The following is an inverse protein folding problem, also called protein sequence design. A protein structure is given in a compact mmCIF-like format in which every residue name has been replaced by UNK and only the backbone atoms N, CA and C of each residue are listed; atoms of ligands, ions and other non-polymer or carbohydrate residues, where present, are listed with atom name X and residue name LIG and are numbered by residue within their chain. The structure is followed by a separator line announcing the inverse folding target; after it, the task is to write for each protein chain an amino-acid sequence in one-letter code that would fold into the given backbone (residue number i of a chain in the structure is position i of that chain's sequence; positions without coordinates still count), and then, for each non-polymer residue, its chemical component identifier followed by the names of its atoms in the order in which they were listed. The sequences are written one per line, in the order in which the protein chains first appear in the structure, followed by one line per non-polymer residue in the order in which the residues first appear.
data_IF_906624480907
#
_entry.id   IF_906624480907
#
_cell.length_a   1.000
_cell.length_b   1.000
_cell.length_c   1.000
_cell.angle_alpha   90.00
_cell.angle_beta   90.00
_cell.angle_gamma   90.00
#
_symmetry.space_group_name_H-M   'P 1'
#
loop_
_entity.id
_entity.type
_entity.pdbx_description
1 polymer ?
#
# COMPACT_ATOMS: atom_id res chain seq x y z
N UNK A 1 0.54 30.42 -6.10
CA UNK A 1 -1.39 30.44 -5.81
C UNK A 1 -1.64 31.63 -4.63
N UNK A 2 -2.31 32.68 -4.42
CA UNK A 2 -2.55 33.31 -3.74
C UNK A 2 -4.42 32.78 -3.04
N UNK A 3 -3.97 31.26 -2.49
CA UNK A 3 -5.38 31.12 -2.15
C UNK A 3 -6.02 31.63 -1.02
N UNK A 4 -6.76 32.49 -1.46
CA UNK A 4 -8.32 33.18 -0.15
C UNK A 4 -9.39 32.65 -0.28
N UNK A 5 -9.93 32.33 1.23
CA UNK A 5 -11.03 31.90 0.74
C UNK A 5 -11.81 32.87 1.65
N UNK A 6 -13.49 32.96 1.64
CA UNK A 6 -14.59 33.88 1.26
C UNK A 6 -15.66 32.87 2.44
N UNK A 7 -16.06 33.59 3.30
CA UNK A 7 -17.15 32.84 4.12
C UNK A 7 -18.34 34.14 3.91
N UNK A 8 -19.69 33.71 3.76
CA UNK A 8 -21.13 33.95 3.87
C UNK A 8 -22.40 33.33 4.85
N UNK A 9 -22.99 34.18 5.63
CA UNK A 9 -24.11 33.22 6.07
C UNK A 9 -25.14 34.39 6.06
N UNK A 10 -26.19 33.80 5.76
CA UNK A 10 -27.95 34.43 6.08
C UNK A 10 -28.56 33.63 7.23
N UNK A 11 -29.59 34.69 8.47
CA UNK A 11 -30.32 33.93 9.35
C UNK A 11 -31.89 34.70 8.43
N UNK A 12 -32.64 33.88 8.53
CA UNK A 12 -33.75 34.56 8.04
C UNK A 12 -35.11 33.67 9.25
N UNK A 13 -35.70 35.15 9.58
CA UNK A 13 -36.72 34.82 10.91
C UNK A 13 -38.09 35.47 10.14
N UNK A 14 -39.30 34.89 10.27
CA UNK A 14 -40.53 35.57 10.11
C UNK A 14 -40.78 36.69 8.49
N UNK A 15 -39.87 35.93 7.68
CA UNK A 15 -39.78 37.00 6.52
C UNK A 15 -38.60 38.20 6.85
N UNK A 16 -38.00 38.34 7.86
CA UNK A 16 -36.62 39.36 8.43
C UNK A 16 -35.72 38.17 7.27
N UNK A 17 -34.34 39.13 7.05
CA UNK A 17 -33.28 38.64 6.95
C UNK A 17 -31.93 39.16 7.18
N UNK A 18 -31.33 38.68 8.19
CA UNK A 18 -30.10 39.61 7.97
C UNK A 18 -28.78 38.27 7.18
N UNK A 19 -27.61 39.36 7.00
CA UNK A 19 -26.41 38.26 6.45
C UNK A 19 -25.57 39.25 6.91
N UNK A 20 -24.20 38.46 6.55
CA UNK A 20 -22.91 38.93 6.84
C UNK A 20 -21.82 37.80 5.90
N UNK A 21 -20.70 38.57 5.78
CA UNK A 21 -19.66 38.21 4.67
C UNK A 21 -18.09 38.90 5.62
N UNK A 22 -17.46 37.35 5.37
CA UNK A 22 -16.10 37.83 6.03
C UNK A 22 -14.53 36.92 5.18
N UNK A 23 -13.36 37.62 5.11
CA UNK A 23 -12.64 36.93 4.49
C UNK A 23 -12.12 35.51 5.87
N UNK A 24 -11.89 34.67 5.17
CA UNK A 24 -11.00 33.61 5.78
C UNK A 24 -9.72 33.40 6.01
N UNK A 25 -8.79 34.42 5.38
CA UNK A 25 -8.19 34.18 4.62
C UNK A 25 -7.12 32.85 4.18
N UNK A 26 -6.21 32.85 4.39
CA UNK A 26 -5.20 31.64 3.59
C UNK A 26 -5.95 29.90 4.09
N UNK A 27 -7.13 29.87 4.02
CA UNK A 27 -8.07 29.01 4.66
C UNK A 27 -8.40 27.87 2.86
N UNK A 28 -9.19 26.49 3.38
CA UNK A 28 -9.68 25.79 2.32
C UNK A 28 -11.05 26.31 2.09
N UNK A 29 -11.96 25.91 0.68
CA UNK A 29 -13.21 26.21 1.37
C UNK A 29 -14.31 25.28 2.55
N UNK A 30 -13.58 24.27 2.53
CA UNK A 30 -14.28 23.69 3.79
C UNK A 30 -13.77 24.09 5.24
N UNK A 31 -12.84 24.43 5.35
CA UNK A 31 -12.95 25.78 6.54
C UNK A 31 -13.50 27.24 6.54
N UNK A 32 -13.66 27.63 5.34
CA UNK A 32 -14.54 28.59 5.49
C UNK A 32 -16.07 27.86 5.24
N UNK A 33 -16.50 27.33 4.96
CA UNK A 33 -17.87 26.59 5.21
C UNK A 33 -18.35 26.97 6.79
N UNK A 34 -17.37 25.56 7.31
CA UNK A 34 -17.19 25.78 8.59
C UNK A 34 -17.14 27.02 9.65
N UNK A 35 -16.64 27.95 9.48
CA UNK A 35 -16.56 29.30 9.73
C UNK A 35 -18.19 29.92 9.58
N UNK A 36 -18.12 29.88 8.25
CA UNK A 36 -19.69 30.26 8.28
C UNK A 36 -21.00 29.92 8.63
N UNK A 37 -21.28 28.43 8.68
CA UNK A 37 -21.85 27.88 10.00
C UNK A 37 -21.44 28.32 11.07
N UNK A 38 -20.24 28.30 12.27
CA UNK A 38 -20.08 28.95 13.36
C UNK A 38 -20.58 30.17 13.74
N UNK A 39 -20.37 30.71 12.81
CA UNK A 39 -20.85 32.33 12.66
C UNK A 39 -22.36 32.34 12.20
N UNK A 40 -23.03 31.73 11.48
CA UNK A 40 -24.27 31.71 11.28
C UNK A 40 -25.08 31.41 12.72
N UNK A 41 -24.50 30.24 13.08
CA UNK A 41 -25.34 29.65 14.51
C UNK A 41 -25.29 30.60 15.87
N UNK A 42 -24.10 31.11 15.88
CA UNK A 42 -24.13 32.24 16.42
C UNK A 42 -25.25 33.66 16.23
N UNK A 43 -25.63 34.25 15.13
CA UNK A 43 -26.47 34.84 14.92
C UNK A 43 -27.82 34.27 14.53
N UNK A 44 -28.35 33.17 14.71
CA UNK A 44 -29.59 32.53 15.11
C UNK A 44 -30.16 32.49 16.74
N UNK A 45 -28.82 31.90 17.40
CA UNK A 45 -29.04 32.12 18.80
C UNK A 45 -28.72 33.00 19.44
N UNK A 46 -28.38 34.38 18.93
CA UNK A 46 -28.53 35.78 19.80
C UNK A 46 -29.94 36.21 19.63
N UNK A 47 -30.99 35.68 18.96
CA UNK A 47 -32.41 36.09 18.54
C UNK A 47 -33.46 35.65 19.19
N UNK A 48 -33.02 33.83 19.29
CA UNK A 48 -34.09 32.82 19.33
C UNK A 48 -34.79 32.93 21.00
N UNK A 49 -36.37 32.82 20.82
CA UNK A 49 -37.02 32.77 21.93
C UNK A 49 -36.80 31.53 22.88
N UNK A 50 -37.79 30.75 23.43
CA UNK A 50 -37.03 29.45 24.54
C UNK A 50 -38.07 28.03 23.74
N UNK A 51 -37.58 27.40 22.94
CA UNK A 51 -38.48 26.54 22.17
C UNK A 51 -38.18 26.12 20.63
N UNK A 52 -37.52 25.98 20.40
CA UNK A 52 -37.81 25.08 18.45
C UNK A 52 -37.16 23.53 18.27
N UNK A 53 -37.91 22.81 18.03
CA UNK A 53 -37.38 21.20 17.58
C UNK A 53 -37.16 21.29 16.54
N UNK A 54 -36.11 20.17 16.00
CA UNK A 54 -36.44 18.73 15.95
C UNK A 54 -35.29 17.92 16.01
N UNK A 55 -34.58 17.50 15.03
CA UNK A 55 -33.29 16.61 14.50
C UNK A 55 -32.05 17.14 14.02
N UNK A 56 -31.23 16.47 13.74
CA UNK A 56 -30.11 16.12 13.83
C UNK A 56 -28.60 15.89 13.00
N UNK A 57 -27.67 16.32 14.07
CA UNK A 57 -26.19 16.65 12.78
C UNK A 57 -24.96 15.97 13.14
N UNK A 58 -23.76 15.82 12.78
CA UNK A 58 -22.72 15.26 13.25
C UNK A 58 -21.37 16.15 12.80
N UNK A 59 -21.50 16.71 11.77
CA UNK A 59 -20.20 17.52 11.59
C UNK A 59 -19.86 18.51 12.66
N UNK A 60 -20.05 19.56 12.42
CA UNK A 60 -19.98 21.02 13.10
C UNK A 60 -20.09 21.23 14.91
N UNK A 61 -21.13 19.79 14.95
CA UNK A 61 -20.80 19.49 16.46
C UNK A 61 -20.56 18.38 16.82
N UNK A 62 -19.20 18.05 15.75
CA UNK A 62 -18.09 16.82 16.27
C UNK A 62 -17.06 17.38 16.23
N UNK A 63 -16.77 17.71 17.64
CA UNK A 63 -15.67 18.48 18.46
C UNK A 63 -14.12 17.46 18.37
N UNK A 64 -14.08 16.19 17.19
CA UNK A 64 -13.12 15.60 17.27
C UNK A 64 -12.21 16.17 16.95
N UNK A 65 -11.31 15.42 16.26
CA UNK A 65 -9.74 15.68 16.02
C UNK A 65 -9.79 15.49 14.00
N UNK A 66 -9.79 16.76 14.34
CA UNK A 66 -9.61 17.31 12.48
C UNK A 66 -9.57 18.57 12.01
N UNK A 67 -9.86 19.04 10.84
CA UNK A 67 -9.76 20.03 10.19
C UNK A 67 -10.68 21.05 10.75
N UNK A 68 -10.59 22.41 11.17
CA UNK A 68 -11.70 23.15 11.36
C UNK A 68 -12.21 22.86 13.10
N UNK A 69 -11.38 22.57 13.55
CA UNK A 69 -11.85 21.75 14.99
C UNK A 69 -12.04 22.50 16.20
N UNK A 70 -11.66 23.51 15.76
CA UNK A 70 -11.06 25.30 16.32
C UNK A 70 -12.78 25.69 16.50
N UNK A 71 -13.30 25.77 15.23
CA UNK A 71 -14.59 25.64 14.73
C UNK A 71 -15.49 24.80 15.30
N UNK A 72 -15.55 24.25 15.26
CA UNK A 72 -15.90 22.90 15.60
C UNK A 72 -16.29 22.77 17.35
N UNK A 73 -15.44 23.59 18.17
CA UNK A 73 -15.31 23.69 19.15
C UNK A 73 -16.47 25.13 19.97
N UNK A 74 -16.12 25.91 19.16
CA UNK A 74 -16.41 27.61 18.76
C UNK A 74 -18.04 27.34 18.46
N UNK A 75 -18.58 26.47 17.71
CA UNK A 75 -19.86 26.32 17.61
C UNK A 75 -20.50 25.43 18.83
N UNK A 76 -19.92 24.30 19.33
CA UNK A 76 -20.07 23.54 20.44
C UNK A 76 -20.32 24.73 21.41
N UNK A 77 -19.54 25.21 21.88
CA UNK A 77 -19.34 26.07 23.14
C UNK A 77 -20.69 27.49 22.92
N UNK A 78 -20.61 27.81 21.48
CA UNK A 78 -21.96 28.68 21.64
C UNK A 78 -23.54 28.21 21.44
N UNK A 79 -23.22 26.63 20.65
CA UNK A 79 -24.79 26.09 20.91
C UNK A 79 -25.33 25.78 22.55
N UNK A 80 -24.04 25.04 23.28
CA UNK A 80 -24.26 23.89 24.03
C UNK A 80 -25.32 24.72 25.38
N UNK A 81 -24.90 26.23 25.76
CA UNK A 81 -25.68 26.67 26.85
C UNK A 81 -27.72 27.21 26.25
N UNK A 82 -27.31 27.01 24.84
CA UNK A 82 -28.76 27.46 24.54
C UNK A 82 -29.40 26.39 24.51
N UNK A 83 -28.92 24.74 23.77
CA UNK A 83 -29.41 23.42 23.70
C UNK A 83 -29.99 22.75 25.72
N UNK A 84 -28.79 23.20 26.52
CA UNK A 84 -28.95 22.54 27.76
C UNK A 84 -30.74 23.38 28.55
N UNK A 85 -30.95 24.53 27.86
CA UNK A 85 -32.17 25.05 28.73
C UNK A 85 -33.03 24.18 28.48
N UNK A 86 -33.71 23.13 27.64
CA UNK A 86 -34.55 22.65 27.33
C UNK A 86 -34.26 21.44 26.51
N UNK A 87 -34.98 19.97 26.77
CA UNK A 87 -34.44 18.94 25.36
C UNK A 87 -35.24 19.19 24.42
N UNK A 88 -36.29 20.43 24.28
CA UNK A 88 -36.97 21.00 23.16
C UNK A 88 -36.72 21.57 22.16
N UNK A 89 -35.05 21.86 22.60
CA UNK A 89 -34.29 22.97 21.45
C UNK A 89 -33.35 21.81 20.80
N UNK A 90 -33.54 22.31 19.67
CA UNK A 90 -32.51 21.41 18.62
C UNK A 90 -32.39 21.85 17.30
N UNK A 91 -31.39 21.57 16.78
CA UNK A 91 -30.61 22.26 15.46
C UNK A 91 -30.74 21.03 14.28
N UNK A 92 -31.48 21.58 13.15
CA UNK A 92 -31.41 20.75 11.54
C UNK A 92 -30.36 21.49 10.81
N UNK A 93 -30.02 21.14 10.37
CA UNK A 93 -28.87 20.81 9.17
C UNK A 93 -29.25 20.23 7.54
N UNK A 94 -29.46 21.14 6.56
CA UNK A 94 -29.72 20.78 5.26
C UNK A 94 -28.75 20.53 4.75
N UNK A 95 -28.72 19.98 3.84
CA UNK A 95 -27.45 19.49 2.73
C UNK A 95 -27.95 20.22 1.57
N UNK A 96 -27.66 21.35 0.84
CA UNK A 96 -28.77 21.88 -0.39
C UNK A 96 -27.66 21.65 -1.43
N UNK A 97 -27.23 20.83 -2.65
CA UNK A 97 -26.67 20.93 -3.44
C UNK A 97 -26.44 22.08 -4.10
N UNK A 98 -24.94 22.94 -4.55
CA UNK A 98 -24.46 24.23 -5.03
C UNK A 98 -25.50 24.30 -6.39
N UNK A 99 -25.60 25.43 -6.93
CA UNK A 99 -26.53 25.83 -7.92
C UNK A 99 -27.81 25.35 -8.90
N UNK A 100 -28.78 24.53 -7.59
CA UNK A 100 -29.55 24.28 -7.54
C UNK A 100 -31.14 25.02 -7.35
N UNK A 101 -30.84 25.85 -7.78
CA UNK A 101 -32.27 26.64 -7.81
C UNK A 101 -32.34 27.68 -6.45
N UNK A 102 -31.96 26.81 -5.33
CA UNK A 102 -32.32 27.44 -4.27
C UNK A 102 -31.69 29.18 -3.95
N UNK A 103 -32.73 29.51 -4.03
CA UNK A 103 -32.42 31.31 -3.73
C UNK A 103 -31.19 31.54 -2.87
N UNK A 104 -31.63 31.28 -1.72
CA UNK A 104 -30.48 31.58 -0.48
C UNK A 104 -29.46 31.03 -0.78
N UNK A 105 -29.05 29.72 -0.67
CA UNK A 105 -27.48 28.86 -1.27
C UNK A 105 -26.84 29.93 -2.20
N UNK A 106 -27.78 30.52 -3.60
CA UNK A 106 -27.00 31.71 -4.41
C UNK A 106 -26.65 32.55 -3.61
N UNK A 107 -27.37 33.20 -2.69
CA UNK A 107 -26.84 34.20 -2.30
C UNK A 107 -25.40 34.07 -1.66
N UNK A 108 -25.99 33.76 -0.86
CA UNK A 108 -24.24 32.71 0.18
C UNK A 108 -23.22 32.43 0.02
N UNK A 109 -23.60 31.72 -1.77
CA UNK A 109 -22.24 31.51 -2.59
C UNK A 109 -21.65 32.49 -3.43
N UNK A 110 -22.69 33.56 -3.97
CA UNK A 110 -22.20 34.29 -4.72
C UNK A 110 -21.13 35.48 -3.63
N UNK A 111 -21.86 35.83 -2.19
CA UNK A 111 -21.62 36.71 -1.23
C UNK A 111 -19.96 36.40 -0.50
N UNK A 112 -19.77 34.88 -0.56
CA UNK A 112 -18.60 34.21 -0.22
C UNK A 112 -17.67 34.26 -1.60
N UNK A 113 -17.82 34.63 -2.23
CA UNK A 113 -16.96 34.42 -3.65
C UNK A 113 -15.46 35.12 -2.71
N UNK A 114 -14.40 35.01 -4.08
CA UNK A 114 -13.23 35.24 -4.20
C UNK A 114 -12.87 37.00 -3.38
N UNK A 115 -13.95 38.31 -4.20
CA UNK A 115 -14.18 39.61 -3.26
C UNK A 115 -14.04 39.44 -1.96
N UNK A 116 -14.54 38.28 -1.45
CA UNK A 116 -14.73 38.28 0.27
C UNK A 116 -13.62 38.11 0.80
N UNK A 117 -12.85 37.51 0.38
CA UNK A 117 -11.40 36.84 0.74
C UNK A 117 -10.71 37.90 0.97
N UNK A 118 -10.77 38.65 2.43
CA UNK A 118 -9.68 39.85 2.78
C UNK A 118 -8.30 38.82 2.94
N UNK A 119 -7.49 39.56 2.68
CA UNK A 119 -5.82 39.26 2.50
C UNK A 119 -5.31 38.99 4.12
N UNK A 120 -5.71 37.96 4.71
CA UNK A 120 -5.09 37.90 5.96
C UNK A 120 -4.04 37.10 6.06
N UNK A 121 -2.57 37.20 6.72
CA UNK A 121 -1.48 36.60 6.44
C UNK A 121 -1.57 35.28 7.18
N UNK A 122 -2.63 34.85 7.99
CA UNK A 122 -2.96 33.56 8.74
C UNK A 122 -3.37 32.40 7.95
N UNK A 123 -2.63 30.86 7.99
CA UNK A 123 -2.89 30.22 6.87
C UNK A 123 -3.40 28.87 7.59
N UNK A 124 -4.84 28.39 7.02
CA UNK A 124 -5.40 27.22 7.91
C UNK A 124 -4.68 26.22 7.88
N UNK A 125 -4.08 24.99 9.06
CA UNK A 125 -3.67 24.03 8.97
C UNK A 125 -3.85 23.22 8.11
N UNK A 126 -5.56 23.08 7.51
CA UNK A 126 -5.83 22.56 6.06
C UNK A 126 -4.92 22.46 4.57
N UNK A 127 -4.90 24.23 4.80
CA UNK A 127 -4.51 24.48 3.64
C UNK A 127 -3.10 24.36 3.71
N UNK A 128 -1.93 24.53 4.82
CA UNK A 128 -0.77 24.43 5.39
C UNK A 128 -0.59 22.85 4.65
N UNK A 129 -1.32 22.12 4.98
CA UNK A 129 -0.79 20.58 4.87
C UNK A 129 -1.25 20.41 3.25
N UNK A 130 -2.06 20.84 2.62
CA UNK A 130 -2.61 20.72 1.00
C UNK A 130 -1.54 21.38 0.32
N UNK A 131 -1.04 22.61 1.00
CA UNK A 131 0.17 22.81 -0.17
C UNK A 131 1.66 22.21 -0.04
N UNK A 132 1.90 21.59 1.55
CA UNK A 132 3.21 20.85 1.73
C UNK A 132 3.06 19.56 1.05
N UNK A 133 1.71 18.92 1.12
CA UNK A 133 1.39 17.53 0.23
C UNK A 133 1.64 18.03 -1.11
N UNK A 134 1.02 19.11 -1.83
CA UNK A 134 1.23 19.62 -3.36
C UNK A 134 2.73 19.58 -3.86
N UNK A 135 3.41 19.95 -2.74
CA UNK A 135 4.71 20.14 -2.87
C UNK A 135 5.59 18.96 -2.59
N UNK A 136 5.05 18.54 -1.85
CA UNK A 136 6.29 16.59 -1.67
C UNK A 136 5.59 16.06 -3.40
N UNK A 137 4.24 16.32 -3.64
CA UNK A 137 4.12 15.50 -4.87
C UNK A 137 4.66 16.08 -6.15
N UNK A 138 5.07 17.63 -6.38
CA UNK A 138 5.64 17.93 -7.25
C UNK A 138 7.18 17.79 -7.45
N UNK A 139 7.89 17.49 -6.10
CA UNK A 139 8.67 16.98 -5.99
C UNK A 139 9.33 15.70 -6.23
N UNK A 140 8.31 14.67 -5.97
CA UNK A 140 8.37 13.14 -6.36
C UNK A 140 8.23 13.18 -7.72
N UNK A 141 7.53 13.79 -8.38
CA UNK A 141 6.98 13.57 -9.93
C UNK A 141 8.42 14.12 -10.50
N UNK A 142 9.07 14.95 -10.27
CA UNK A 142 10.53 15.87 -10.55
C UNK A 142 11.23 14.68 -10.80
N UNK A 143 11.44 14.27 -9.31
CA UNK A 143 12.94 13.10 -9.08
C UNK A 143 12.27 11.73 -9.57
N UNK A 144 11.45 11.10 -9.68
CA UNK A 144 11.05 10.14 -10.71
C UNK A 144 11.22 10.21 -12.36
N UNK A 145 11.54 11.22 -12.95
CA UNK A 145 11.63 11.86 -14.20
C UNK A 145 12.94 11.40 -14.32
N UNK A 146 13.92 11.30 -12.87
CA UNK A 146 15.19 11.77 -13.05
C UNK A 146 15.61 9.96 -13.17
N UNK A 147 17.06 9.45 -14.32
CA UNK A 147 17.39 7.78 -14.57
C UNK A 147 17.88 7.44 -12.91
N UNK A 148 19.08 8.60 -12.65
CA UNK A 148 19.90 8.34 -11.51
C UNK A 148 18.99 8.29 -10.13
N UNK A 149 17.87 9.13 -10.14
CA UNK A 149 16.99 8.61 -9.05
C UNK A 149 15.93 7.11 -9.17
N UNK A 150 15.45 6.94 -9.75
CA UNK A 150 14.25 5.91 -10.86
C UNK A 150 15.09 4.73 -10.92
N UNK A 151 16.58 4.81 -11.12
CA UNK A 151 16.98 3.93 -11.73
C UNK A 151 17.15 3.08 -13.14
N UNK A 152 17.46 1.93 -13.31
CA UNK A 152 16.99 1.07 -14.63
C UNK A 152 16.51 0.39 -14.63
N UNK A 153 15.17 -0.01 -13.86
CA UNK A 153 14.03 -1.25 -13.36
C UNK A 153 13.01 -0.74 -13.97
N UNK A 154 12.45 -1.61 -14.84
CA UNK A 154 11.29 -1.42 -15.61
C UNK A 154 9.96 -2.00 -14.90
N UNK A 155 10.29 -2.68 -13.66
CA UNK A 155 9.31 -2.41 -12.54
C UNK A 155 8.79 -1.40 -11.86
N UNK A 156 9.72 -0.12 -12.33
CA UNK A 156 9.39 0.91 -11.80
C UNK A 156 9.42 1.61 -12.95
N UNK A 157 8.89 1.77 -13.51
CA UNK A 157 8.24 2.23 -15.00
C UNK A 157 6.69 2.46 -15.23
N UNK A 158 6.10 1.76 -14.40
CA UNK A 158 4.60 1.35 -14.18
C UNK A 158 3.71 3.27 -13.19
N UNK A 159 2.76 3.01 -14.40
CA UNK A 159 1.91 4.37 -13.74
C UNK A 159 1.51 4.87 -12.67
N UNK A 160 2.00 3.49 -11.26
CA UNK A 160 1.29 3.74 -9.98
C UNK A 160 2.35 4.26 -9.32
N UNK A 161 3.81 3.98 -9.76
CA UNK A 161 4.89 4.68 -9.43
C UNK A 161 5.46 6.13 -9.44
N UNK A 162 4.50 6.68 -10.65
CA UNK A 162 4.93 8.21 -10.37
C UNK A 162 3.74 8.77 -10.07
N UNK A 163 2.39 7.96 -9.54
CA UNK A 163 1.51 8.69 -8.68
C UNK A 163 1.31 8.54 -6.94
N UNK A 164 2.85 9.22 -6.75
CA UNK A 164 3.02 9.04 -5.03
C UNK A 164 1.83 9.40 -4.55
N UNK A 165 0.78 8.55 -3.90
CA UNK A 165 -0.29 8.88 -2.69
C UNK A 165 0.23 8.31 -1.39
N UNK A 166 -0.34 9.45 -0.40
CA UNK A 166 -0.38 8.80 1.20
C UNK A 166 -1.45 8.23 1.61
N UNK A 167 -2.89 7.92 0.68
CA UNK A 167 -3.25 7.24 1.33
C UNK A 167 -4.34 5.97 0.54
N UNK A 168 -4.55 5.08 0.91
CA UNK A 168 -5.22 3.88 0.66
C UNK A 168 -5.62 3.57 -0.55
N UNK A 169 -5.60 4.83 -1.56
CA UNK A 169 -5.88 4.85 -3.75
C UNK A 169 -4.39 4.59 -4.20
N UNK A 170 -2.78 4.86 -3.07
CA UNK A 170 -2.01 4.07 -3.65
C UNK A 170 -1.69 2.59 -3.60
N UNK A 171 -1.20 2.22 -4.91
CA UNK A 171 -1.43 0.24 -5.63
C UNK A 171 -0.51 -0.32 -4.19
N UNK A 172 0.71 0.04 -3.57
CA UNK A 172 1.17 -0.77 -2.47
C UNK A 172 0.47 -0.89 -1.03
N UNK A 173 0.03 0.17 -0.58
CA UNK A 173 -1.02 0.53 0.19
C UNK A 173 -2.21 -0.17 0.51
N UNK A 174 -2.81 -0.60 -0.85
CA UNK A 174 -3.80 -1.56 -1.10
C UNK A 174 -3.66 -2.62 -1.50
N UNK A 175 -2.76 -3.24 -1.80
CA UNK A 175 -2.16 -4.64 -2.05
C UNK A 175 -1.46 -5.26 -0.95
N UNK A 176 -0.78 -4.56 0.00
CA UNK A 176 -0.12 -5.23 1.51
C UNK A 176 -1.15 -4.54 2.41
N UNK A 177 -2.12 -3.84 2.48
CA UNK A 177 -2.97 -3.33 3.25
C UNK A 177 -2.42 -2.94 4.84
N UNK A 178 -2.44 -4.14 5.29
CA UNK A 178 -1.87 -3.76 7.04
C UNK A 178 -0.44 -4.79 7.22
N UNK A 179 -0.05 -5.50 6.04
CA UNK A 179 1.09 -6.60 6.47
C UNK A 179 2.20 -5.50 5.49
N UNK A 180 3.02 -4.86 6.77
CA UNK A 180 4.17 -4.34 6.89
C UNK A 180 5.38 -5.46 6.66
N UNK A 181 5.16 -6.33 6.63
CA UNK A 181 6.37 -7.70 5.79
C UNK A 181 6.24 -7.79 4.63
N UNK A 182 5.20 -8.18 4.29
CA UNK A 182 4.90 -8.02 2.70
C UNK A 182 4.77 -6.55 1.78
N UNK A 183 4.65 -5.70 2.34
CA UNK A 183 5.19 -4.38 1.88
C UNK A 183 6.28 -3.98 1.91
N UNK A 184 7.29 -4.57 2.83
CA UNK A 184 8.62 -4.25 2.65
C UNK A 184 9.34 -5.61 1.23
N UNK A 185 8.51 -6.63 1.10
CA UNK A 185 8.88 -7.12 -0.04
C UNK A 185 8.71 -6.93 -0.97
N UNK A 186 7.36 -6.22 -1.26
CA UNK A 186 6.98 -5.82 -2.50
C UNK A 186 7.77 -4.02 -2.81
N UNK A 187 8.33 -3.50 -1.73
CA UNK A 187 9.18 -2.69 -2.31
C UNK A 187 10.49 -3.13 -2.88
N UNK A 188 10.84 -3.72 -2.03
CA UNK A 188 12.52 -3.88 -2.37
C UNK A 188 12.90 -4.52 -3.03
N UNK A 189 11.65 -5.74 -3.99
CA UNK A 189 11.72 -6.75 -5.17
C UNK A 189 11.42 -5.56 -6.34
N UNK A 190 10.20 -5.05 -6.36
CA UNK A 190 10.24 -3.84 -7.37
C UNK A 190 11.27 -2.84 -7.69
N UNK A 191 12.07 -2.11 -6.66
CA UNK A 191 13.09 -1.66 -6.44
C UNK A 191 14.34 -2.18 -6.81
N UNK A 192 14.44 -3.51 -6.29
CA UNK A 192 15.83 -3.93 -6.63
C UNK A 192 16.88 -4.03 -5.41
N UNK A 193 16.12 -3.51 -4.13
CA UNK A 193 16.82 -3.30 -2.98
C UNK A 193 16.16 -4.95 -1.95
N UNK A 194 16.60 -6.13 -2.20
CA UNK A 194 16.63 -7.09 -1.41
C UNK A 194 17.82 -7.56 -1.65
N UNK A 195 18.46 -8.45 -0.93
CA UNK A 195 20.15 -9.13 -0.77
C UNK A 195 19.85 -10.40 -1.48
N UNK A 196 20.00 -10.25 -2.98
CA UNK A 196 20.43 -11.26 -3.75
C UNK A 196 21.65 -11.15 -4.12
N UNK A 197 22.44 -12.11 -5.08
CA UNK A 197 24.17 -12.09 -5.04
C UNK A 197 24.13 -10.94 -5.89
N UNK A 198 23.64 -9.98 -7.08
CA UNK A 198 24.13 -8.64 -7.87
C UNK A 198 23.59 -8.03 -6.65
N UNK A 199 23.03 -8.00 -5.88
CA UNK A 199 23.01 -7.27 -4.65
C UNK A 199 24.10 -6.98 -3.51
N UNK A 200 24.60 -8.30 -3.11
CA UNK A 200 25.84 -8.28 -2.51
C UNK A 200 27.19 -7.90 -3.18
N UNK A 201 26.91 -8.46 -4.85
CA UNK A 201 28.08 -7.62 -5.43
C UNK A 201 28.56 -6.42 -5.47
N UNK A 202 27.37 -5.67 -5.87
CA UNK A 202 27.27 -4.25 -6.19
C UNK A 202 27.56 -3.61 -5.12
N UNK A 203 27.27 -3.90 -3.60
CA UNK A 203 27.54 -3.30 -2.77
C UNK A 203 29.11 -3.83 -1.66
N UNK A 204 29.96 -4.97 -2.38
CA UNK A 204 30.75 -5.28 -1.69
C UNK A 204 30.60 -6.30 -0.45
N UNK A 205 29.57 -7.03 -0.20
CA UNK A 205 28.78 -7.52 0.54
C UNK A 205 29.04 -9.21 0.19
N UNK A 206 30.14 -9.58 1.81
CA UNK A 206 30.39 -11.53 1.97
C UNK A 206 29.19 -12.02 1.73
N UNK A 207 29.50 -13.48 1.57
CA UNK A 207 28.44 -14.76 1.55
C UNK A 207 28.37 -15.38 -0.28
N UNK A 208 27.58 -15.87 -0.07
CA UNK A 208 27.08 -16.67 -1.73
C UNK A 208 26.68 -15.84 -2.34
N UNK A 209 27.03 -15.38 -3.56
CA UNK A 209 26.08 -14.78 -4.38
C UNK A 209 25.66 -15.80 -5.36
N UNK A 210 25.39 -17.00 -5.56
CA UNK A 210 24.77 -18.25 -6.45
C UNK A 210 23.03 -17.71 -6.29
N UNK A 211 22.13 -18.66 -7.11
CA UNK A 211 20.93 -19.17 -6.85
C UNK A 211 21.26 -20.13 -6.46
N UNK A 212 20.10 -20.35 -5.27
CA UNK A 212 20.12 -22.21 -4.96
C UNK A 212 19.72 -22.90 -6.79
N UNK A 213 18.81 -22.90 -7.58
CA UNK A 213 18.95 -23.50 -8.66
C UNK A 213 20.47 -24.19 -9.24
N UNK A 214 21.74 -23.57 -9.02
CA UNK A 214 22.76 -23.50 -9.62
C UNK A 214 23.17 -23.40 -11.08
N UNK A 215 21.96 -22.84 -11.82
CA UNK A 215 22.08 -22.16 -12.64
C UNK A 215 22.90 -20.95 -13.38
N UNK A 216 23.07 -20.19 -12.48
CA UNK A 216 23.21 -18.88 -11.96
C UNK A 216 24.62 -18.79 -11.32
N UNK A 217 25.82 -18.17 -11.88
CA UNK A 217 26.71 -17.42 -11.02
C UNK A 217 26.62 -16.30 -10.27
N UNK A 218 25.46 -15.62 -10.50
CA UNK A 218 25.38 -14.45 -9.64
C UNK A 218 23.67 -14.41 -9.57
N UNK A 219 23.01 -14.14 -9.02
CA UNK A 219 21.92 -14.50 -8.30
C UNK A 219 21.27 -12.92 -8.36
N UNK A 220 20.44 -12.67 -9.39
CA UNK A 220 19.52 -11.28 -9.63
C UNK A 220 18.48 -11.53 -9.70
N UNK A 221 17.34 -10.36 -9.44
CA UNK A 221 16.42 -9.74 -9.60
C UNK A 221 15.24 -10.49 -11.12
N UNK A 222 16.19 -10.20 -11.44
CA UNK A 222 16.06 -10.43 -12.94
C UNK A 222 15.88 -11.75 -13.52
N UNK A 223 16.86 -12.94 -13.20
CA UNK A 223 16.81 -14.19 -12.77
C UNK A 223 15.85 -15.02 -11.79
N UNK A 224 15.59 -14.64 -10.54
CA UNK A 224 14.36 -14.68 -9.86
C UNK A 224 13.26 -14.72 -10.69
N UNK A 225 12.83 -13.65 -11.53
CA UNK A 225 11.74 -13.49 -11.33
C UNK A 225 11.16 -13.92 -12.97
N UNK A 226 12.05 -13.80 -13.71
CA UNK A 226 11.73 -14.72 -15.60
C UNK A 226 12.71 -15.75 -15.51
N UNK A 227 13.53 -16.09 -14.92
CA UNK A 227 14.35 -17.63 -15.40
C UNK A 227 14.25 -19.08 -14.38
N UNK A 228 14.35 -18.69 -13.14
CA UNK A 228 15.07 -19.51 -12.23
C UNK A 228 14.15 -20.15 -12.05
N UNK A 229 14.08 -21.55 -12.36
CA UNK A 229 12.72 -22.66 -12.50
C UNK A 229 12.45 -23.06 -10.97
N UNK A 230 13.07 -22.61 -9.78
CA UNK A 230 12.59 -23.01 -8.45
C UNK A 230 11.64 -22.50 -8.03
N UNK A 231 11.40 -21.50 -8.56
CA UNK A 231 9.95 -20.32 -7.85
C UNK A 231 8.60 -20.53 -9.17
N UNK A 232 7.63 -20.30 -8.22
CA UNK A 232 6.25 -20.50 -8.41
C UNK A 232 6.32 -19.27 -9.74
N UNK A 233 5.51 -19.28 -10.70
CA UNK A 233 5.08 -18.91 -11.99
C UNK A 233 3.64 -18.63 -12.25
N UNK A 234 2.64 -18.14 -12.17
CA UNK A 234 1.91 -18.25 -13.13
C UNK A 234 1.93 -17.83 -14.56
N UNK A 235 3.35 -17.09 -14.85
CA UNK A 235 3.15 -15.67 -16.10
C UNK A 235 4.61 -16.07 -16.05
N UNK A 236 4.98 -17.49 -17.00
CA UNK A 236 6.35 -17.57 -17.45
C UNK A 236 6.49 -17.02 -18.58
N UNK A 237 7.73 -16.63 -19.50
CA UNK A 237 7.67 -16.63 -21.01
C UNK A 237 7.15 -17.83 -21.84
N UNK A 238 6.51 -18.34 -22.76
CA UNK A 238 6.71 -19.07 -23.45
C UNK A 238 8.29 -19.99 -23.30
N UNK A 239 8.35 -21.09 -23.27
CA UNK A 239 9.52 -22.16 -23.25
C UNK A 239 10.19 -22.39 -24.42
N UNK A 240 10.00 -22.09 -25.83
CA UNK A 240 10.49 -21.63 -26.79
C UNK A 240 11.30 -20.61 -26.81
N UNK A 241 10.34 -19.40 -26.28
CA UNK A 241 11.37 -17.94 -25.90
C UNK A 241 12.45 -18.31 -25.03
N UNK A 242 12.16 -19.19 -23.81
CA UNK A 242 13.38 -19.35 -22.82
C UNK A 242 14.35 -20.14 -23.81
N UNK A 243 14.32 -21.32 -24.24
CA UNK A 243 15.16 -21.80 -25.25
C UNK A 243 16.16 -20.90 -25.94
N UNK A 244 15.61 -20.33 -26.94
CA UNK A 244 15.82 -19.34 -28.01
C UNK A 244 16.71 -18.05 -27.16
N UNK A 245 16.83 -17.77 -25.90
CA UNK A 245 16.98 -17.18 -24.76
C UNK A 245 18.77 -18.31 -24.56
N UNK A 246 18.52 -18.86 -23.93
CA UNK A 246 19.57 -20.15 -23.56
C UNK A 246 20.58 -20.55 -24.38
N UNK A 247 20.11 -20.44 -26.15
CA UNK A 247 20.95 -20.52 -27.03
C UNK A 247 21.42 -19.35 -27.92
N UNK A 248 20.78 -17.91 -27.15
CA UNK A 248 21.66 -16.69 -27.87
C UNK A 248 20.92 -16.17 -29.01
N UNK A 249 19.84 -17.19 -29.55
CA UNK A 249 19.30 -17.37 -31.09
C UNK A 249 18.85 -15.87 -31.61
N UNK A 250 17.85 -15.38 -30.15
CA UNK A 250 17.46 -14.16 -30.33
C UNK A 250 17.71 -12.79 -30.79
N UNK A 251 18.45 -12.71 -32.34
CA UNK A 251 19.35 -12.27 -32.45
C UNK A 251 19.29 -11.11 -33.97
N UNK A 252 18.12 -11.55 -34.73
CA UNK A 252 17.94 -11.50 -36.19
C UNK A 252 16.22 -10.92 -36.53
N UNK A 253 15.62 -11.03 -35.88
CA UNK A 253 14.49 -10.87 -36.61
C UNK A 253 13.80 -9.54 -36.22
N UNK A 254 14.56 -8.67 -35.40
CA UNK A 254 13.96 -7.66 -34.47
C UNK A 254 14.59 -6.17 -35.54
N UNK A 255 15.43 -6.43 -36.14
CA UNK A 255 16.15 -5.67 -37.44
C UNK A 255 15.27 -4.71 -37.99
N UNK A 256 13.99 -5.06 -38.56
CA UNK A 256 13.16 -4.30 -39.25
C UNK A 256 12.21 -3.52 -38.67
N UNK A 257 12.00 -2.93 -37.85
CA UNK A 257 10.87 -1.80 -37.46
C UNK A 257 11.70 -0.60 -36.25
N UNK A 258 12.85 -0.93 -36.36
CA UNK A 258 13.22 0.10 -34.77
C UNK A 258 14.80 0.90 -35.34
N UNK A 259 15.05 2.42 -35.18
CA UNK A 259 16.03 2.76 -35.85
C UNK A 259 17.17 2.49 -34.96
N UNK A 260 18.66 2.77 -35.92
CA UNK A 260 19.74 2.63 -35.47
C UNK A 260 20.35 3.01 -33.86
N UNK A 261 20.77 1.37 -33.45
CA UNK A 261 21.51 1.37 -32.50
C UNK A 261 22.48 1.96 -31.84
N UNK A 262 22.44 3.16 -30.96
CA UNK A 262 23.62 4.19 -30.43
C UNK A 262 24.69 3.86 -30.16
N UNK A 263 26.05 4.40 -31.16
CA UNK A 263 27.11 4.00 -30.75
C UNK A 263 27.76 3.31 -29.53
N UNK A 264 28.32 2.29 -29.72
CA UNK A 264 28.99 1.23 -28.33
C UNK A 264 28.33 0.77 -27.70
N UNK A 265 26.88 0.43 -27.86
CA UNK A 265 26.01 -0.49 -27.34
C UNK A 265 25.80 -1.79 -28.18
N UNK A 266 25.95 -3.16 -27.72
CA UNK A 266 25.98 -4.17 -28.81
C UNK A 266 24.30 -4.19 -28.79
N UNK A 267 23.56 -5.03 -29.76
CA UNK A 267 22.31 -5.43 -30.43
C UNK A 267 21.70 -6.17 -29.21
N UNK A 268 22.37 -7.04 -28.57
CA UNK A 268 21.58 -7.67 -27.05
C UNK A 268 21.68 -6.78 -26.39
N UNK A 269 22.19 -5.89 -25.92
CA UNK A 269 21.82 -5.45 -24.62
C UNK A 269 20.33 -4.15 -24.85
N UNK A 270 20.40 -3.58 -26.56
CA UNK A 270 19.23 -3.26 -26.86
C UNK A 270 18.13 -4.12 -27.27
N UNK A 271 18.22 -5.46 -27.68
CA UNK A 271 17.05 -5.76 -27.73
C UNK A 271 16.55 -6.89 -26.26
N UNK A 272 17.09 -7.05 -25.37
CA UNK A 272 17.22 -6.92 -23.94
C UNK A 272 16.10 -6.06 -22.88
N UNK A 273 15.97 -4.54 -23.96
CA UNK A 273 15.46 -3.54 -23.59
C UNK A 273 13.90 -4.08 -23.78
N UNK A 274 13.82 -4.15 -25.12
CA UNK A 274 12.50 -4.40 -25.78
C UNK A 274 11.68 -4.91 -25.03
N UNK A 275 11.66 -6.35 -24.69
CA UNK A 275 11.08 -7.19 -23.87
C UNK A 275 10.85 -6.63 -21.93
N UNK A 276 11.75 -5.66 -21.41
CA UNK A 276 11.72 -5.55 -20.47
C UNK A 276 10.88 -4.34 -20.57
N UNK A 277 10.88 -3.09 -21.40
CA UNK A 277 10.14 -2.54 -21.93
C UNK A 277 8.31 -3.01 -21.69
N UNK A 278 8.44 -3.88 -22.10
CA UNK A 278 6.69 -4.25 -21.78
C UNK A 278 6.52 -3.85 -20.32
N UNK A 279 5.59 -3.07 -19.72
CA UNK A 279 5.41 -2.98 -18.69
C UNK A 279 4.74 -3.94 -17.59
N UNK A 280 5.86 -4.37 -16.86
CA UNK A 280 5.54 -5.33 -16.16
C UNK A 280 4.33 -4.98 -15.39
N UNK A 281 3.62 -5.90 -15.46
CA UNK A 281 2.05 -5.91 -14.66
C UNK A 281 2.74 -6.28 -12.98
N UNK A 282 2.67 -5.29 -12.52
CA UNK A 282 2.73 -4.84 -10.88
C UNK A 282 2.06 -5.72 -9.95
N UNK A 283 0.62 -6.37 -10.29
CA UNK A 283 -0.62 -7.60 -10.03
C UNK A 283 0.09 -9.00 -10.07
N UNK A 284 1.16 -9.23 -10.95
CA UNK A 284 1.94 -10.60 -11.08
C UNK A 284 2.92 -10.54 -10.16
N UNK A 285 3.96 -9.64 -10.03
CA UNK A 285 4.74 -9.23 -9.13
C UNK A 285 4.40 -9.50 -7.03
N UNK A 286 3.05 -9.06 -7.29
CA UNK A 286 2.23 -9.32 -6.11
C UNK A 286 1.59 -10.36 -5.72
N UNK A 287 1.56 -11.29 -6.83
CA UNK A 287 1.29 -12.52 -6.77
C UNK A 287 1.89 -13.54 -6.66
N UNK A 288 2.93 -13.13 -7.04
CA UNK A 288 4.25 -14.14 -7.15
C UNK A 288 4.94 -13.79 -5.63
N UNK A 289 5.04 -12.89 -5.06
CA UNK A 289 5.49 -12.92 -3.70
C UNK A 289 4.45 -13.40 -2.25
N UNK A 290 3.30 -13.28 -3.12
CA UNK A 290 2.39 -14.38 -2.25
C UNK A 290 2.90 -15.32 -2.42
N UNK A 291 2.90 -16.19 -3.53
CA UNK A 291 3.02 -17.42 -3.45
C UNK A 291 4.56 -18.08 -3.09
N UNK A 292 5.58 -17.36 -3.12
CA UNK A 292 6.79 -17.25 -2.97
C UNK A 292 7.27 -16.69 -1.64
N UNK A 293 7.13 -17.13 -0.32
CA UNK A 293 7.52 -16.05 0.66
C UNK A 293 8.88 -15.70 1.14
N UNK A 294 9.52 -16.67 0.76
CA UNK A 294 10.65 -16.17 0.99
C UNK A 294 11.41 -15.68 -0.15
N UNK A 295 10.89 -15.17 -1.44
CA UNK A 295 11.36 -14.40 -1.99
C UNK A 295 11.40 -12.75 -1.44
N UNK A 296 12.42 -12.46 -1.74
CA UNK A 296 12.77 -10.57 -0.81
C UNK A 296 12.88 -10.76 0.35
N UNK A 297 13.47 -11.63 0.88
CA UNK A 297 13.90 -11.73 1.94
C UNK A 297 15.30 -11.75 2.23
N UNK A 298 16.15 -11.28 3.72
CA UNK A 298 17.40 -11.49 4.35
C UNK A 298 17.19 -13.29 5.02
N UNK A 299 15.80 -13.50 5.02
CA UNK A 299 15.94 -15.05 5.64
C UNK A 299 16.43 -16.04 4.33
N UNK A 300 15.74 -15.79 3.17
CA UNK A 300 15.76 -16.56 2.02
C UNK A 300 17.20 -16.78 2.04
N UNK A 301 18.45 -15.41 1.93
CA UNK A 301 19.72 -15.57 1.41
C UNK A 301 20.89 -16.18 2.53
N UNK A 302 20.42 -15.87 3.92
CA UNK A 302 20.77 -16.54 5.35
C UNK A 302 21.12 -18.20 5.25
N UNK A 303 20.06 -18.81 4.57
CA UNK A 303 18.97 -20.46 4.44
C UNK A 303 20.28 -20.42 3.28
N UNK A 304 20.19 -19.93 2.50
CA UNK A 304 20.95 -20.58 0.87
C UNK A 304 22.56 -21.06 1.54
N UNK A 305 22.77 -19.46 2.35
CA UNK A 305 24.21 -19.06 2.19
C UNK A 305 24.72 -20.77 3.02
N UNK A 306 23.79 -20.99 4.47
CA UNK A 306 23.72 -21.82 5.37
C UNK A 306 23.49 -23.39 4.68
N UNK A 307 22.98 -23.41 3.32
CA UNK A 307 22.14 -24.90 2.45
C UNK A 307 23.78 -24.84 1.73
N UNK A 308 24.22 -23.55 0.82
CA UNK A 308 25.49 -24.03 0.56
C UNK A 308 26.80 -24.51 1.80
N UNK A 309 27.01 -23.78 2.28
CA UNK A 309 28.12 -24.39 3.45
C UNK A 309 27.77 -25.95 4.27
N UNK A 310 26.72 -26.11 4.25
CA UNK A 310 26.24 -27.41 4.97
C UNK A 310 26.45 -28.48 3.80
N UNK A 311 25.95 -28.32 2.28
CA UNK A 311 26.38 -29.11 1.14
C UNK A 311 28.06 -28.85 0.63
N UNK A 312 28.57 -28.23 0.63
CA UNK A 312 30.32 -28.19 0.23
C UNK A 312 30.90 -28.19 1.43
N UNK A 313 30.82 -28.32 2.77
CA UNK A 313 31.43 -29.35 3.56
C UNK A 313 31.01 -30.68 3.44
N UNK A 314 30.49 -31.74 2.79
CA UNK A 314 29.92 -32.64 2.27
C UNK A 314 28.72 -33.01 3.91
N UNK A 315 28.45 -32.44 3.66
CA UNK A 315 26.90 -33.10 5.20
C UNK A 315 26.17 -33.60 3.67
N UNK A 316 25.01 -34.76 4.62
CA UNK A 316 24.16 -34.76 3.55
C UNK A 316 23.08 -33.73 3.37
N UNK A 317 21.77 -34.72 3.41
CA UNK A 317 20.19 -34.02 3.89
C UNK A 317 20.17 -33.28 4.79
N UNK A 318 20.56 -31.61 5.38
CA UNK A 318 20.35 -31.25 7.01
C UNK A 318 19.34 -30.06 6.61
N UNK A 319 18.97 -29.67 7.77
CA UNK A 319 17.78 -28.65 8.31
C UNK A 319 18.06 -27.32 7.00
N UNK A 320 19.28 -26.96 6.34
CA UNK A 320 19.03 -25.73 5.65
C UNK A 320 18.48 -26.58 4.29
N UNK A 321 19.35 -27.52 3.88
CA UNK A 321 19.24 -27.63 2.65
C UNK A 321 17.70 -28.37 2.09
N UNK A 322 17.05 -29.02 3.11
CA UNK A 322 15.32 -29.50 3.33
C UNK A 322 14.63 -28.62 3.36
N UNK A 323 15.14 -27.18 3.93
CA UNK A 323 14.64 -26.06 4.25
C UNK A 323 13.87 -25.30 2.47
N UNK A 324 15.41 -25.08 2.24
CA UNK A 324 15.95 -24.58 1.19
C UNK A 324 15.14 -25.12 -0.07
N UNK A 325 15.21 -26.66 -0.77
CA UNK A 325 13.99 -26.94 -1.74
C UNK A 325 12.65 -27.25 -1.36
N UNK A 326 12.06 -27.16 0.51
CA UNK A 326 10.94 -26.79 0.61
C UNK A 326 10.41 -25.38 0.45
N UNK A 327 11.11 -23.95 0.05
CA UNK A 327 10.80 -22.91 -0.21
C UNK A 327 10.28 -23.05 -1.80
N UNK A 328 11.20 -23.83 -2.72
CA UNK A 328 11.48 -23.70 -3.59
C UNK A 328 10.75 -24.83 -4.52
N UNK A 329 11.79 -26.33 -4.63
CA UNK A 329 11.11 -26.97 -5.80
C UNK A 329 10.17 -27.49 -5.32
N UNK A 330 9.82 -28.23 -4.36
CA UNK A 330 8.33 -28.96 -3.47
C UNK A 330 7.59 -27.77 -3.35
N UNK A 331 7.45 -26.59 -3.34
CA UNK A 331 6.57 -25.68 -2.90
C UNK A 331 6.06 -25.50 -4.58
N UNK A 332 7.03 -25.76 -5.50
CA UNK A 332 6.49 -25.78 -6.91
C UNK A 332 5.46 -26.80 -7.19
N UNK A 333 6.24 -27.77 -7.13
CA UNK A 333 5.21 -29.23 -7.80
C UNK A 333 4.02 -29.15 -6.62
N UNK A 334 4.09 -29.31 -5.60
CA UNK A 334 2.97 -29.14 -4.58
C UNK A 334 1.91 -28.04 -5.26
N UNK A 335 2.11 -26.70 -5.15
CA UNK A 335 0.98 -25.51 -6.31
C UNK A 335 0.81 -26.23 -7.10
N UNK A 336 1.42 -26.71 -8.23
CA UNK A 336 0.94 -27.08 -9.31
C UNK A 336 0.12 -28.38 -8.82
N UNK A 337 0.29 -29.00 -8.62
CA UNK A 337 -0.52 -30.12 -7.78
C UNK A 337 -1.63 -29.67 -7.15
N UNK A 338 -1.96 -29.17 -6.49
CA UNK A 338 -2.60 -28.24 -5.70
C UNK A 338 -3.84 -27.19 -6.69
N UNK A 339 -3.01 -26.87 -7.80
CA UNK A 339 -3.77 -26.02 -9.16
C UNK A 339 -5.45 -27.00 -9.32
N UNK A 340 -4.35 -27.80 -9.99
CA UNK A 340 -5.05 -29.15 -10.63
C UNK A 340 -6.03 -29.43 -9.86
N UNK A 341 -6.67 -29.16 -8.65
CA UNK A 341 -7.41 -29.76 -7.91
C UNK A 341 -8.39 -29.17 -7.48
N UNK A 342 -7.84 -27.42 -7.71
CA UNK A 342 -8.10 -26.30 -6.47
C UNK A 342 -8.04 -24.97 -7.24
N UNK A 343 -8.35 -25.22 -8.60
CA UNK A 343 -8.17 -23.85 -9.83
C UNK A 343 -8.77 -22.70 -9.03
N UNK A 344 -9.82 -22.27 -8.41
CA UNK A 344 -10.78 -21.06 -8.33
C UNK A 344 -10.08 -20.82 -6.26
N UNK A 345 -9.64 -22.09 -5.73
CA UNK A 345 -9.15 -21.49 -4.42
C UNK A 345 -8.09 -20.27 -4.12
N UNK A 346 -8.30 -19.49 -2.96
CA UNK A 346 -7.11 -18.40 -3.07
C UNK A 346 -5.68 -19.07 -3.00
N UNK A 347 -5.11 -18.40 -3.02
CA UNK A 347 -3.36 -18.25 -2.69
C UNK A 347 -3.27 -17.89 -1.28
N UNK A 348 -3.95 -17.33 -0.59
CA UNK A 348 -3.80 -17.69 0.92
C UNK A 348 -4.00 -19.14 1.80
N UNK A 349 -5.23 -19.76 1.15
CA UNK A 349 -5.18 -21.24 1.56
C UNK A 349 -4.63 -22.03 1.00
N UNK A 350 -4.04 -22.00 -0.07
CA UNK A 350 -2.56 -22.56 -0.20
C UNK A 350 -1.29 -22.43 0.46
N UNK A 351 -1.27 -21.31 1.25
CA UNK A 351 -0.05 -20.61 1.72
C UNK A 351 -0.08 -21.29 2.89
N UNK A 352 -1.70 -21.40 3.78
CA UNK A 352 -1.36 -22.03 5.08
C UNK A 352 -1.42 -22.89 4.92
N UNK A 353 -2.15 -24.07 3.94
CA UNK A 353 -2.17 -25.37 4.13
C UNK A 353 -0.50 -25.51 4.38
N UNK A 354 0.08 -25.49 3.16
CA UNK A 354 1.81 -25.73 2.80
C UNK A 354 2.20 -25.27 3.78
N UNK A 355 2.78 -23.99 4.68
CA UNK A 355 3.23 -23.79 5.48
C UNK A 355 2.65 -24.51 6.60
N UNK A 356 1.77 -24.91 7.50
CA UNK A 356 1.20 -26.15 8.50
C UNK A 356 2.36 -27.19 7.47
N UNK A 357 1.96 -28.11 6.87
CA UNK A 357 2.43 -29.32 6.17
C UNK A 357 4.09 -29.21 6.30
N UNK A 358 4.53 -28.16 5.44
CA UNK A 358 6.28 -27.82 5.71
C UNK A 358 6.85 -27.79 7.06
N UNK A 359 6.27 -27.00 7.83
CA UNK A 359 6.85 -26.74 9.29
C UNK A 359 6.74 -28.19 9.57
N UNK A 360 5.88 -29.54 9.85
CA UNK A 360 5.20 -30.56 10.98
C UNK A 360 6.40 -31.30 10.13
N UNK A 361 6.67 -31.13 8.47
CA UNK A 361 7.72 -31.62 8.28
C UNK A 361 9.00 -31.76 8.54
N UNK A 362 10.04 -30.35 8.74
CA UNK A 362 10.76 -29.64 9.24
C UNK A 362 11.21 -30.49 10.51
N UNK A 363 10.36 -30.39 11.33
CA UNK A 363 9.99 -30.58 12.62
C UNK A 363 10.08 -32.23 12.60
N UNK A 364 9.35 -32.54 12.22
CA UNK A 364 9.01 -34.44 12.54
C UNK A 364 10.88 -35.07 11.79
N UNK A 365 11.05 -34.47 10.65
CA UNK A 365 12.35 -34.61 10.04
C UNK A 365 13.48 -34.42 10.79
N UNK A 366 13.84 -33.16 11.57
CA UNK A 366 15.10 -32.86 11.94
C UNK A 366 15.15 -32.71 13.85
N UNK A 367 13.78 -33.61 14.05
CA UNK A 367 13.43 -33.59 15.89
C UNK A 367 13.52 -32.05 16.11
N UNK A 368 13.18 -31.00 15.59
CA UNK A 368 12.84 -29.79 16.19
C UNK A 368 11.87 -29.82 17.16
N UNK A 369 12.00 -28.56 18.32
CA UNK A 369 11.16 -28.77 19.56
C UNK A 369 9.98 -28.07 19.21
N UNK A 370 9.02 -28.00 20.12
CA UNK A 370 7.64 -27.62 19.74
C UNK A 370 7.49 -25.99 19.35
N UNK A 371 8.24 -24.94 20.72
CA UNK A 371 8.37 -24.18 20.88
C UNK A 371 9.05 -23.30 18.84
N UNK A 372 9.50 -24.14 18.21
CA UNK A 372 9.86 -23.28 16.92
C UNK A 372 8.48 -24.17 15.55
N UNK A 373 7.70 -24.58 16.28
CA UNK A 373 6.78 -24.54 15.14
C UNK A 373 5.97 -23.30 14.52
N UNK A 374 6.03 -22.47 15.23
CA UNK A 374 5.29 -21.44 15.07
C UNK A 374 6.29 -20.47 14.10
N UNK A 375 7.52 -20.35 14.29
CA UNK A 375 8.68 -19.71 13.15
C UNK A 375 8.73 -20.33 12.30
N UNK A 376 8.81 -21.66 11.70
CA UNK A 376 8.48 -22.58 10.92
C UNK A 376 7.66 -22.10 10.16
N UNK A 377 6.39 -22.20 10.51
CA UNK A 377 4.99 -21.48 10.06
C UNK A 377 4.94 -20.36 9.18
N UNK A 378 5.60 -19.73 10.40
CA UNK A 378 5.83 -18.19 9.70
C UNK A 378 6.85 -18.06 8.16
N UNK A 379 7.94 -18.79 8.54
CA UNK A 379 8.51 -18.75 7.84
C UNK A 379 8.62 -19.21 6.04
N UNK A 380 7.21 -20.67 6.24
CA UNK A 380 6.72 -20.95 4.76
C UNK A 380 5.61 -20.12 4.63
N UNK A 381 5.31 -18.91 4.85
CA UNK A 381 4.03 -18.37 4.49
C UNK A 381 3.13 -18.23 5.42
N UNK A 382 2.70 -18.81 6.43
CA UNK A 382 1.68 -18.55 7.71
C UNK A 382 1.83 -16.87 7.87
N UNK A 383 0.56 -16.05 8.14
CA UNK A 383 0.62 -14.82 8.77
C UNK A 383 0.86 -15.34 10.36
N UNK A 384 1.78 -14.54 11.26
CA UNK A 384 2.11 -14.38 12.00
C UNK A 384 0.77 -14.56 13.52
N UNK A 385 -0.77 -13.84 12.80
CA UNK A 385 -1.83 -14.41 13.93
C UNK A 385 -2.17 -15.55 13.43
N UNK A 386 -3.01 -16.40 12.40
CA UNK A 386 -3.07 -17.48 11.87
C UNK A 386 -2.13 -18.71 12.83
N UNK A 387 -0.91 -18.80 12.72
CA UNK A 387 0.35 -19.27 13.47
C UNK A 387 -0.42 -19.23 14.87
N UNK A 388 -0.58 -18.45 15.39
CA UNK A 388 -0.70 -17.95 16.98
C UNK A 388 -2.18 -18.65 17.23
N UNK A 389 -3.21 -18.10 16.04
CA UNK A 389 -4.38 -18.71 16.53
C UNK A 389 -4.74 -20.37 16.73
N UNK A 390 -3.78 -21.11 15.63
CA UNK A 390 -3.57 -22.18 15.00
C UNK A 390 -2.90 -23.46 16.56
N UNK A 391 -1.55 -22.28 16.87
CA UNK A 391 -0.82 -22.73 18.16
C UNK A 391 -2.04 -22.69 19.59
N UNK A 392 -2.98 -22.08 19.61
CA UNK A 392 -4.08 -22.11 20.22
C UNK A 392 -4.82 -23.09 20.52
N UNK A 393 -5.17 -23.03 19.32
CA UNK A 393 -6.02 -24.47 19.14
C UNK A 393 -5.72 -25.45 19.32
N UNK A 394 -4.51 -25.88 18.90
CA UNK A 394 -3.55 -27.41 19.45
C UNK A 394 -3.51 -27.38 20.98
N UNK A 395 -3.07 -26.61 21.49
CA UNK A 395 -2.94 -26.56 23.00
C UNK A 395 -4.69 -26.88 23.70
N UNK A 396 -5.16 -26.19 23.28
CA UNK A 396 -6.62 -26.19 24.06
C UNK A 396 -7.17 -27.66 23.04
N UNK A 397 -6.96 -27.99 21.99
CA UNK A 397 -7.38 -29.90 22.20
C UNK A 397 -6.40 -30.50 22.98
N UNK A 398 -5.53 -30.88 23.41
CA UNK A 398 -4.78 -31.26 23.94
C UNK A 398 -5.20 -31.16 25.58
N UNK A 399 -5.37 -30.24 26.13
CA UNK A 399 -6.14 -29.88 27.41
C UNK A 399 -7.37 -30.70 27.55
N UNK A 400 -8.14 -30.52 26.41
CA UNK A 400 -9.54 -31.79 26.79
C UNK A 400 -9.21 -32.96 26.76
N UNK A 401 -8.11 -33.35 25.92
CA UNK A 401 -7.85 -35.10 26.13
C UNK A 401 -7.19 -35.44 27.11
N UNK A 402 -6.39 -34.67 27.96
CA UNK A 402 -5.64 -34.40 29.21
C UNK A 402 -6.43 -34.75 30.37
N UNK A 403 -8.33 -34.15 29.80
CA UNK A 403 -8.79 -34.20 31.02
C UNK A 403 -10.59 -34.72 31.32
N UNK A 404 -10.15 -36.20 30.19
CA UNK A 404 -11.36 -36.99 29.88
C UNK A 404 -10.95 -38.28 30.22
N UNK A 405 -9.46 -38.40 30.59
CA UNK A 405 -8.82 -39.53 30.61
C UNK A 405 -8.86 -39.96 32.48
#
# INVERSE_FOLDING_TARGET
MDVSAGAAWAVIRNGESRKGRFGCGKATPYDAEMAALARGLKEVLRDLPDGVKDAALTSILGAGSGPAQMLSVAACATVRPWLQQSEERRIHMHWTPGHRGVYWNGVVDRDAGLATAEPSSEVSFALARQCVTAQAYAAWRDDMTKPNYRGRSNMLHHSQFDCCKHTAANWFLKTAGKDNTYFARLVRFTSGHFPHGAFRERFEFEGNRRCWCGECAVESRDHIWFDCELWIRKHRPPDDELERRRRGEHRRDALDLVPPTPPGMSSVEHFLQDWRDSPVNIDQVAEFLQLNPAAATFQWLELVDRAYADRDGGAGETVNTYKADLHTRVRRDTYEGWVRRNPTCPVAVFNEKYARVAADKVRARFGLPDEEILSLRVEFGMSVRAARELQAKERAGARGADSDG
#
